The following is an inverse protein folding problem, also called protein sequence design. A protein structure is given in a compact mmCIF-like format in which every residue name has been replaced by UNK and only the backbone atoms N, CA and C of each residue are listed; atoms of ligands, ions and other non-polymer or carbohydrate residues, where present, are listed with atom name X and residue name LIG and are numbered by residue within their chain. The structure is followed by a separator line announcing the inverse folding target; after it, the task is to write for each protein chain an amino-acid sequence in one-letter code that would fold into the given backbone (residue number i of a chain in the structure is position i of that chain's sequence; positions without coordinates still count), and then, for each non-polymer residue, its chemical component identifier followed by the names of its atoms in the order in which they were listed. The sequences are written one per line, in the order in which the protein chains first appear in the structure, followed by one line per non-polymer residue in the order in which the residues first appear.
data_IF_212603017311
#
_entry.id   IF_212603017311
#
_cell.length_a   1.000
_cell.length_b   1.000
_cell.length_c   1.000
_cell.angle_alpha   90.00
_cell.angle_beta   90.00
_cell.angle_gamma   90.00
#
_symmetry.space_group_name_H-M   'P 1'
#
loop_
_entity.id
_entity.type
_entity.pdbx_description
1 polymer ?
#
# COMPACT_ATOMS: atom_id res chain seq x y z
N UNK A 1 10.90 -69.80 29.54
CA UNK A 1 11.39 -69.06 28.86
C UNK A 1 10.12 -68.49 27.94
N UNK A 2 9.65 -67.52 27.73
CA UNK A 2 8.43 -66.82 27.33
C UNK A 2 9.01 -65.62 26.72
N UNK A 3 9.60 -65.03 25.30
CA UNK A 3 10.19 -63.92 25.25
C UNK A 3 8.60 -62.81 24.77
N UNK A 4 8.69 -61.99 25.25
CA UNK A 4 7.37 -60.80 25.23
C UNK A 4 8.66 -59.98 24.27
N UNK A 5 8.15 -59.94 23.10
CA UNK A 5 8.18 -59.12 22.08
C UNK A 5 7.51 -57.81 22.17
N UNK A 6 8.37 -56.60 22.40
CA UNK A 6 7.51 -55.57 22.08
C UNK A 6 7.54 -54.62 21.05
N UNK A 7 6.24 -54.88 20.36
CA UNK A 7 6.48 -54.20 19.20
C UNK A 7 5.77 -52.27 19.75
N UNK A 8 7.65 -51.68 18.99
CA UNK A 8 7.52 -50.17 19.05
C UNK A 8 6.57 -49.35 17.63
N UNK A 9 5.70 -48.63 18.43
CA UNK A 9 4.72 -48.74 17.02
C UNK A 9 5.47 -46.63 16.77
N UNK A 10 5.85 -46.75 15.63
CA UNK A 10 6.65 -45.40 15.79
C UNK A 10 5.36 -44.96 14.57
N UNK A 11 5.03 -43.60 15.32
CA UNK A 11 3.65 -42.66 14.82
C UNK A 11 4.62 -42.20 13.89
N UNK A 12 4.42 -41.94 12.39
CA UNK A 12 4.98 -40.85 11.92
C UNK A 12 4.13 -39.46 11.95
N UNK A 13 4.25 -38.58 12.63
CA UNK A 13 4.21 -37.10 12.74
C UNK A 13 3.94 -36.90 11.42
N UNK A 14 3.09 -36.63 10.18
CA UNK A 14 3.09 -35.44 8.73
C UNK A 14 2.55 -34.70 9.69
N UNK A 15 3.66 -33.53 9.57
CA UNK A 15 3.60 -32.48 9.63
C UNK A 15 3.43 -31.79 7.96
N UNK A 16 1.98 -31.33 7.96
CA UNK A 16 1.65 -30.09 6.94
C UNK A 16 2.07 -28.94 6.75
N UNK A 17 3.37 -28.93 6.10
CA UNK A 17 3.62 -27.39 5.78
C UNK A 17 3.01 -26.61 4.63
N UNK A 18 2.31 -25.90 4.65
CA UNK A 18 1.68 -25.23 3.58
C UNK A 18 2.85 -24.08 3.37
N UNK A 19 3.61 -25.17 1.86
CA UNK A 19 4.22 -24.35 1.47
C UNK A 19 4.05 -22.75 0.65
N UNK A 20 4.81 -21.85 0.69
CA UNK A 20 4.56 -20.55 0.02
C UNK A 20 4.47 -20.79 -1.61
N UNK A 21 3.67 -20.38 -2.04
CA UNK A 21 3.57 -20.30 -3.58
C UNK A 21 4.10 -19.56 -4.27
N UNK A 22 5.29 -19.53 -5.39
CA UNK A 22 5.45 -18.78 -6.33
C UNK A 22 6.24 -17.58 -5.53
N UNK A 23 6.52 -17.57 -4.53
CA UNK A 23 7.46 -16.20 -3.79
C UNK A 23 8.10 -16.99 -2.55
N UNK A 24 9.51 -16.10 -2.84
CA UNK A 24 11.12 -16.78 -2.28
C UNK A 24 11.15 -15.66 -1.65
N UNK A 25 11.64 -15.93 0.06
CA UNK A 25 11.87 -14.80 1.18
C UNK A 25 13.60 -14.73 0.72
N UNK A 26 14.26 -13.49 0.24
CA UNK A 26 15.53 -13.35 0.02
C UNK A 26 15.90 -12.68 1.48
N UNK A 27 15.73 -11.76 2.23
CA UNK A 27 15.69 -11.34 3.84
C UNK A 27 14.33 -10.78 4.65
N UNK A 28 15.18 -10.53 5.72
CA UNK A 28 13.85 -10.42 6.57
C UNK A 28 14.72 -8.83 7.32
N UNK A 29 14.27 -7.80 7.45
CA UNK A 29 14.93 -6.84 8.55
C UNK A 29 14.21 -6.57 9.78
N UNK A 30 14.86 -6.56 10.64
CA UNK A 30 13.97 -6.96 12.46
C UNK A 30 13.94 -5.53 12.80
N UNK A 31 12.94 -5.35 13.15
CA UNK A 31 12.76 -3.44 14.09
C UNK A 31 11.79 -4.19 15.81
N UNK A 32 12.07 -2.86 16.25
CA UNK A 32 11.84 -2.66 17.66
C UNK A 32 10.03 -1.91 17.62
N UNK A 33 10.10 -1.83 16.83
CA UNK A 33 8.60 -0.60 16.66
C UNK A 33 7.94 -1.57 15.64
N UNK A 34 6.45 -1.20 16.17
CA UNK A 34 5.53 -1.53 14.93
C UNK A 34 5.89 -0.88 13.51
N UNK A 35 5.54 -1.59 12.59
CA UNK A 35 5.75 -1.32 10.80
C UNK A 35 4.29 -0.87 10.64
N UNK A 36 3.88 0.02 9.87
CA UNK A 36 3.25 0.04 8.91
C UNK A 36 3.70 0.63 7.58
N UNK A 37 2.72 1.55 6.56
CA UNK A 37 3.04 1.32 4.87
C UNK A 37 4.62 0.95 4.52
N UNK A 38 4.83 0.53 3.63
CA UNK A 38 6.10 0.50 2.43
C UNK A 38 6.11 0.99 1.15
N UNK A 39 7.11 1.65 0.70
CA UNK A 39 7.31 2.27 -0.70
C UNK A 39 8.70 2.38 -1.01
N UNK A 40 9.04 2.40 -2.58
CA UNK A 40 10.17 2.34 -2.88
C UNK A 40 11.08 3.55 -3.16
N UNK A 41 12.22 3.52 -3.61
CA UNK A 41 12.62 4.13 -4.47
C UNK A 41 13.86 3.81 -5.62
N UNK A 42 13.84 4.11 -6.31
CA UNK A 42 15.22 3.75 -7.16
C UNK A 42 16.39 4.69 -7.72
N UNK A 43 17.29 4.57 -7.38
CA UNK A 43 18.06 5.77 -7.51
C UNK A 43 19.53 5.60 -8.76
N UNK A 44 18.57 6.03 -9.93
CA UNK A 44 19.37 5.90 -10.95
C UNK A 44 20.96 5.81 -11.48
N UNK A 45 21.14 6.77 -10.67
CA UNK A 45 22.25 7.05 -10.35
C UNK A 45 23.82 6.11 -9.89
N UNK A 46 23.11 5.68 -9.16
CA UNK A 46 24.13 4.42 -8.48
C UNK A 46 23.69 3.04 -8.71
N UNK A 47 21.87 2.64 -9.11
CA UNK A 47 21.37 1.59 -9.60
C UNK A 47 20.59 1.08 -8.31
N UNK A 48 20.72 1.56 -7.17
CA UNK A 48 20.17 0.62 -6.04
C UNK A 48 18.67 0.85 -5.73
N UNK A 49 18.50 0.52 -5.12
CA UNK A 49 17.17 0.10 -4.72
C UNK A 49 16.96 0.05 -3.59
N UNK A 50 15.71 0.91 -2.58
CA UNK A 50 15.79 1.42 -1.55
C UNK A 50 14.01 1.18 -1.30
N UNK A 51 14.02 0.10 -0.10
CA UNK A 51 12.87 0.45 0.35
C UNK A 51 12.26 1.68 1.50
N UNK A 52 11.20 2.07 1.49
CA UNK A 52 10.79 3.47 2.49
C UNK A 52 9.89 2.30 3.67
N UNK A 53 10.32 2.45 4.61
CA UNK A 53 9.58 1.97 5.78
C UNK A 53 8.89 2.75 6.86
N UNK A 54 7.60 2.92 6.57
CA UNK A 54 6.86 3.11 7.89
C UNK A 54 6.89 2.63 9.51
N UNK A 55 7.54 3.26 10.36
CA UNK A 55 7.86 3.20 11.70
C UNK A 55 6.41 3.74 12.72
N UNK A 56 6.16 3.42 13.76
CA UNK A 56 5.55 3.74 14.40
C UNK A 56 6.19 5.20 15.21
N UNK A 57 7.58 5.05 15.36
CA UNK A 57 8.19 6.60 15.43
C UNK A 57 9.32 6.98 14.54
N UNK A 58 9.07 6.93 13.30
CA UNK A 58 9.46 7.60 11.87
C UNK A 58 9.31 6.84 10.43
N UNK A 59 10.63 6.72 10.08
CA UNK A 59 11.49 6.03 8.81
C UNK A 59 12.00 5.40 9.01
N UNK A 60 12.28 4.38 8.25
CA UNK A 60 13.18 3.82 8.36
C UNK A 60 13.65 3.36 6.51
N UNK A 61 14.92 3.65 6.05
CA UNK A 61 15.30 3.12 4.91
C UNK A 61 16.22 2.36 4.69
N UNK A 62 15.61 1.27 3.90
CA UNK A 62 16.99 0.34 3.70
C UNK A 62 17.25 0.03 2.34
N UNK A 63 18.57 -0.23 2.28
CA UNK A 63 19.19 -0.40 1.19
C UNK A 63 19.24 -1.80 0.68
N UNK A 64 18.87 -2.33 -1.17
CA UNK A 64 18.12 -3.33 -1.13
C UNK A 64 19.86 -3.32 -2.60
N UNK A 65 20.73 -3.00 -2.02
CA UNK A 65 22.02 -3.04 -2.79
C UNK A 65 22.03 -4.61 -2.78
N UNK A 66 21.84 -5.43 -1.90
CA UNK A 66 22.11 -6.82 -1.64
C UNK A 66 20.67 -7.39 -1.07
N UNK A 67 19.62 -7.58 -1.92
CA UNK A 67 18.76 -8.41 -1.51
C UNK A 67 18.29 -9.40 -0.62
N UNK A 68 19.68 -10.26 -0.30
CA UNK A 68 19.62 -11.37 -0.04
C UNK A 68 20.29 -10.72 1.83
N UNK A 69 20.56 -9.37 1.81
CA UNK A 69 21.11 -9.04 3.05
C UNK A 69 20.75 -7.71 3.04
N UNK A 70 19.35 -7.37 2.92
CA UNK A 70 18.60 -6.05 3.28
C UNK A 70 18.98 -4.95 4.12
N UNK A 71 19.79 -3.89 4.61
CA UNK A 71 20.04 -3.32 5.45
C UNK A 71 19.52 -1.61 5.70
N UNK A 72 19.21 -1.41 6.73
CA UNK A 72 19.03 0.05 7.35
C UNK A 72 20.00 0.97 7.20
N UNK A 73 19.77 1.95 6.07
CA UNK A 73 21.20 2.74 5.81
C UNK A 73 20.65 4.41 6.93
N UNK A 74 19.60 4.52 6.92
CA UNK A 74 19.08 5.85 6.82
C UNK A 74 17.60 5.66 8.56
N UNK A 75 17.88 6.42 8.99
CA UNK A 75 16.33 6.77 10.15
C UNK A 75 15.58 7.84 10.12
N UNK A 76 14.73 8.34 9.88
CA UNK A 76 14.25 9.66 10.23
C UNK A 76 12.90 9.81 11.08
N UNK A 77 13.21 10.17 11.98
CA UNK A 77 12.45 10.31 12.95
C UNK A 77 11.10 11.16 12.70
N UNK A 78 10.04 10.85 13.35
CA UNK A 78 9.00 11.40 13.03
C UNK A 78 7.70 11.29 14.31
N UNK A 79 6.53 12.03 14.23
CA UNK A 79 5.83 11.80 15.60
C UNK A 79 4.82 10.34 15.59
N UNK A 80 4.60 9.85 17.13
CA UNK A 80 4.83 8.72 16.99
C UNK A 80 3.09 8.24 16.44
N UNK A 81 2.84 7.80 15.37
CA UNK A 81 1.49 7.37 14.52
C UNK A 81 1.67 5.56 14.51
N UNK A 82 0.65 4.96 14.54
CA UNK A 82 0.41 3.87 14.08
C UNK A 82 0.09 3.65 12.15
N UNK A 83 -0.17 5.42 12.23
CA UNK A 83 -0.14 5.18 10.60
C UNK A 83 0.87 6.25 9.69
N UNK A 84 1.16 5.80 8.51
CA UNK A 84 2.26 6.24 7.70
C UNK A 84 1.43 6.00 6.33
N UNK A 85 1.80 7.01 5.08
CA UNK A 85 1.55 6.17 4.15
C UNK A 85 2.71 7.17 3.20
N UNK A 86 3.17 5.95 2.28
CA UNK A 86 4.44 7.00 1.39
C UNK A 86 4.55 7.08 0.51
N UNK A 87 5.11 8.09 -0.43
CA UNK A 87 5.46 8.10 -2.26
C UNK A 87 6.66 8.98 -2.23
N UNK A 88 7.16 8.23 -3.56
CA UNK A 88 8.12 9.16 -4.16
C UNK A 88 7.73 10.36 -5.06
N UNK A 89 8.63 10.90 -5.88
CA UNK A 89 8.70 12.18 -6.80
C UNK A 89 10.28 12.24 -6.66
N UNK A 90 10.99 11.90 -8.11
CA UNK A 90 12.40 11.64 -8.01
C UNK A 90 13.00 11.17 -6.67
N UNK A 91 13.92 12.18 -6.17
CA UNK A 91 14.71 11.77 -4.98
C UNK A 91 14.15 12.02 -3.48
N UNK A 92 12.88 12.48 -3.79
CA UNK A 92 12.05 12.82 -2.35
C UNK A 92 10.84 11.73 -1.89
N UNK A 93 10.98 11.30 -0.74
CA UNK A 93 10.04 11.03 -0.21
C UNK A 93 8.61 11.76 0.67
N UNK A 94 7.71 11.26 0.55
CA UNK A 94 6.54 12.39 1.05
C UNK A 94 5.97 11.52 2.11
N UNK A 95 5.89 11.70 3.52
CA UNK A 95 5.40 10.64 4.34
C UNK A 95 4.33 11.49 4.97
N UNK A 96 3.08 11.36 5.25
CA UNK A 96 1.77 11.00 6.17
C UNK A 96 1.76 10.74 7.09
N UNK A 97 0.74 11.56 7.84
CA UNK A 97 0.93 10.35 9.39
C UNK A 97 -0.60 11.05 9.85
N UNK A 98 -1.37 10.27 10.51
CA UNK A 98 -2.35 10.56 11.25
C UNK A 98 -2.57 11.63 12.69
N UNK A 99 -0.95 11.57 12.92
CA UNK A 99 -1.24 12.54 14.51
C UNK A 99 -0.93 14.02 14.70
N UNK A 100 0.31 14.28 13.84
CA UNK A 100 0.55 15.39 13.85
C UNK A 100 2.10 15.69 12.60
N UNK A 101 2.45 17.30 12.98
CA UNK A 101 3.91 17.81 11.83
C UNK A 101 3.32 17.75 10.40
N UNK A 102 2.49 17.76 9.79
CA UNK A 102 2.12 17.40 8.86
C UNK A 102 2.47 16.77 7.63
N UNK A 103 3.26 17.30 6.35
CA UNK A 103 3.89 16.32 5.67
C UNK A 103 5.18 16.27 6.01
N UNK A 104 5.64 15.11 6.18
CA UNK A 104 6.99 14.71 5.89
C UNK A 104 8.14 15.00 4.66
N UNK A 105 8.49 15.26 4.61
CA UNK A 105 9.93 15.55 3.02
C UNK A 105 10.85 15.30 3.37
N UNK A 106 11.76 13.93 2.65
CA UNK A 106 12.84 13.51 2.93
C UNK A 106 13.49 13.31 1.40
N UNK A 107 14.73 13.92 1.67
CA UNK A 107 16.02 14.23 0.22
C UNK A 107 16.59 13.33 0.83
N UNK A 108 16.17 11.71 -0.07
CA UNK A 108 16.97 10.53 -0.38
C UNK A 108 18.18 10.70 -1.08
N UNK A 109 18.33 11.96 -1.42
CA UNK A 109 19.83 12.41 -2.86
C UNK A 109 21.50 12.08 -2.25
N UNK A 110 21.66 12.06 -1.14
CA UNK A 110 22.79 11.99 -0.22
C UNK A 110 22.83 10.25 0.33
N UNK A 111 21.80 9.42 0.32
CA UNK A 111 22.16 8.09 0.37
C UNK A 111 23.26 7.05 -0.32
N UNK A 112 23.47 6.29 0.48
CA UNK A 112 23.55 5.75 1.64
C UNK A 112 23.97 6.78 2.97
N UNK A 113 24.72 7.42 2.17
CA UNK A 113 25.49 8.30 3.99
C UNK A 113 24.21 8.96 4.59
N UNK A 114 23.61 9.89 4.49
CA UNK A 114 23.04 10.86 4.80
C UNK A 114 21.34 10.76 4.12
N UNK A 115 20.51 11.92 5.22
CA UNK A 115 19.59 12.15 4.43
C UNK A 115 18.97 13.71 5.01
N UNK A 116 18.30 14.66 4.81
CA UNK A 116 18.00 15.34 5.17
C UNK A 116 16.34 15.31 4.79
N UNK A 117 15.46 15.87 5.81
CA UNK A 117 14.15 16.42 5.79
C UNK A 117 13.36 17.90 6.47
N UNK A 118 12.35 18.09 6.06
CA UNK A 118 11.69 18.99 6.33
C UNK A 118 10.32 18.34 6.69
N UNK A 119 9.62 19.30 7.79
CA UNK A 119 8.25 19.17 8.27
C UNK A 119 7.69 19.92 7.87
N UNK A 120 6.74 19.67 6.66
CA UNK A 120 5.88 21.04 5.61
C UNK A 120 4.33 20.91 6.71
N UNK A 121 4.05 22.11 7.52
CA UNK A 121 3.19 22.27 7.86
C UNK A 121 2.65 23.74 7.62
N UNK A 122 2.21 23.97 6.37
CA UNK A 122 1.48 25.25 5.96
C UNK A 122 0.66 25.32 6.55
N UNK A 123 -0.21 27.09 7.11
CA UNK A 123 -1.38 27.00 6.97
C UNK A 123 -2.03 27.38 5.29
N UNK A 124 -2.50 26.86 5.28
CA UNK A 124 -3.59 26.84 3.67
C UNK A 124 -4.70 27.87 3.56
N UNK A 125 -5.18 28.75 2.77
CA UNK A 125 -5.70 29.32 2.08
C UNK A 125 -7.28 29.06 2.78
N UNK A 126 -7.94 29.40 3.76
CA UNK A 126 -9.22 29.63 3.64
C UNK A 126 -9.51 27.90 4.63
N UNK A 127 -8.38 27.24 4.78
CA UNK A 127 -8.82 25.96 5.46
C UNK A 127 -8.21 25.69 6.43
N UNK A 128 -6.88 26.00 6.99
CA UNK A 128 -6.02 26.58 8.26
C UNK A 128 -4.74 25.63 8.31
N UNK A 129 -4.50 25.17 9.17
CA UNK A 129 -2.81 24.48 9.53
C UNK A 129 -3.02 23.24 8.79
N UNK A 130 -2.41 22.62 8.16
CA UNK A 130 -2.14 20.95 7.61
C UNK A 130 -1.36 20.59 9.27
N UNK A 131 -1.93 19.70 9.88
CA UNK A 131 -1.31 18.87 10.88
C UNK A 131 -1.18 17.49 10.47
N UNK A 132 -2.07 16.34 9.67
CA UNK A 132 -2.15 15.15 9.97
C UNK A 132 -3.12 14.59 8.47
N UNK A 133 -2.72 13.66 7.80
CA UNK A 133 -3.50 12.75 6.90
C UNK A 133 -3.35 11.59 6.90
N UNK A 134 -4.11 10.70 6.20
CA UNK A 134 -4.23 9.32 6.21
C UNK A 134 -3.61 9.02 4.98
N UNK A 135 -3.20 9.05 4.02
CA UNK A 135 -2.78 8.73 2.79
C UNK A 135 -1.98 9.55 1.65
N UNK A 136 -1.44 9.62 1.09
CA UNK A 136 -1.27 10.33 -0.47
C UNK A 136 -1.12 9.80 -1.80
N UNK A 137 -1.19 10.12 -2.59
CA UNK A 137 -0.53 9.38 -3.85
C UNK A 137 -0.14 10.72 -4.77
N UNK A 138 1.28 10.37 -5.38
CA UNK A 138 1.82 11.37 -6.43
C UNK A 138 1.48 10.66 -7.97
N UNK A 139 0.74 11.77 -8.91
CA UNK A 139 0.45 11.30 -10.69
C UNK A 139 1.84 11.36 -11.51
N UNK A 140 1.82 10.97 -12.32
CA UNK A 140 2.56 11.20 -13.35
C UNK A 140 3.33 12.55 -13.50
N UNK A 141 2.78 13.39 -13.19
CA UNK A 141 2.98 15.18 -13.45
C UNK A 141 3.55 15.71 -12.42
N UNK A 142 3.78 15.04 -11.30
CA UNK A 142 4.27 15.61 -9.97
C UNK A 142 3.13 16.65 -9.03
N UNK A 143 1.83 15.88 -9.33
CA UNK A 143 0.97 16.33 -8.67
C UNK A 143 0.69 15.48 -7.23
N UNK A 144 0.82 15.71 -5.98
CA UNK A 144 0.41 15.12 -4.70
C UNK A 144 -0.92 15.21 -4.30
N UNK A 145 -1.75 13.93 -4.07
CA UNK A 145 -3.18 14.28 -3.67
C UNK A 145 -2.99 13.72 -1.85
N UNK A 146 -3.20 14.69 -1.12
CA UNK A 146 -3.36 13.79 -0.38
C UNK A 146 -4.88 13.81 0.30
N UNK A 147 -4.97 12.61 1.46
CA UNK A 147 -6.36 12.02 1.50
C UNK A 147 -6.30 11.60 3.04
N UNK A 148 -7.49 11.75 3.68
CA UNK A 148 -7.74 11.80 5.16
C UNK A 148 -7.57 12.78 5.92
N UNK A 149 -7.27 14.23 5.51
CA UNK A 149 -6.55 15.41 6.24
C UNK A 149 -7.22 15.60 7.54
N UNK A 150 -7.08 16.59 8.03
CA UNK A 150 -7.63 17.33 9.32
C UNK A 150 -8.32 18.73 8.77
N UNK A 151 -7.71 18.44 7.39
CA UNK A 151 -8.51 19.88 6.61
C UNK A 151 -9.23 19.13 5.88
N UNK A 152 -10.06 20.09 4.94
CA UNK A 152 -11.15 19.85 3.74
C UNK A 152 -12.67 18.98 3.98
N UNK A 153 -12.46 18.65 5.57
CA UNK A 153 -13.47 17.15 5.84
C UNK A 153 -12.98 15.74 5.53
N UNK A 154 -11.81 15.99 5.44
CA UNK A 154 -10.95 14.55 5.11
C UNK A 154 -10.84 14.87 3.55
N UNK A 155 -11.35 15.26 2.57
CA UNK A 155 -10.83 15.48 1.09
C UNK A 155 -9.52 15.66 1.04
N UNK A 156 -9.08 15.44 0.33
CA UNK A 156 -8.88 15.87 -1.50
C UNK A 156 -8.11 17.42 -0.93
N UNK A 157 -6.80 17.34 -0.63
CA UNK A 157 -6.16 18.31 -0.59
C UNK A 157 -4.78 18.26 -1.59
N UNK A 158 -4.85 19.08 -3.00
CA UNK A 158 -3.56 19.09 -4.37
C UNK A 158 -2.73 20.29 -4.24
N UNK A 159 -1.39 18.82 -4.33
CA UNK A 159 -0.19 20.11 -4.15
C UNK A 159 0.66 19.73 -5.54
N UNK A 160 1.11 20.34 -5.71
CA UNK A 160 2.65 20.78 -6.64
C UNK A 160 3.61 20.07 -5.93
N UNK A 161 4.13 19.27 -6.30
CA UNK A 161 5.32 18.24 -5.89
C UNK A 161 6.99 18.25 -6.66
N UNK A 162 6.45 18.42 -8.10
CA UNK A 162 7.71 18.58 -9.15
C UNK A 162 8.20 20.09 -8.78
N UNK A 163 9.09 19.90 -7.70
CA UNK A 163 10.03 21.40 -6.99
C UNK A 163 11.11 20.90 -7.23
N UNK A 164 12.37 22.13 -7.26
CA UNK A 164 13.53 21.78 -7.25
C UNK A 164 14.00 21.47 -5.46
N UNK A 165 13.16 21.37 -4.63
CA UNK A 165 13.46 21.75 -3.55
C UNK A 165 13.00 20.58 -2.23
N UNK A 166 12.01 19.60 -3.47
CA UNK A 166 11.07 18.91 -2.72
C UNK A 166 9.50 19.32 -1.90
N UNK A 167 9.85 20.84 -1.45
CA UNK A 167 8.82 21.69 -0.86
C UNK A 167 7.82 21.64 -1.58
N UNK A 168 6.63 21.11 -0.62
CA UNK A 168 4.96 21.35 -1.66
C UNK A 168 4.56 22.49 -1.99
N UNK A 169 3.94 22.66 -2.97
CA UNK A 169 3.23 23.74 -3.09
C UNK A 169 1.54 23.61 -3.19
N UNK A 170 0.64 24.21 -2.13
CA UNK A 170 -0.49 24.09 -2.72
C UNK A 170 -1.09 24.16 -3.66
N UNK A 171 -1.80 23.85 -4.05
CA UNK A 171 -2.82 24.32 -5.46
C UNK A 171 -4.41 24.07 -5.21
N UNK A 172 -5.24 23.60 -4.75
CA UNK A 172 -6.27 23.26 -4.00
C UNK A 172 -7.02 22.18 -3.20
N UNK A 173 -8.08 22.55 -3.05
CA UNK A 173 -9.01 21.71 -2.39
C UNK A 173 -9.90 20.96 -3.23
N UNK A 174 -10.01 19.59 -3.40
CA UNK A 174 -11.19 19.20 -3.94
C UNK A 174 -12.29 18.90 -3.30
N UNK A 175 -13.44 18.24 -3.73
CA UNK A 175 -14.78 18.45 -2.91
C UNK A 175 -14.44 17.44 -1.32
N UNK A 176 -15.08 18.40 -0.37
CA UNK A 176 -15.34 17.93 0.79
C UNK A 176 -16.20 16.91 1.26
N UNK A 177 -15.52 15.60 0.74
CA UNK A 177 -15.60 14.42 0.67
C UNK A 177 -14.43 13.58 1.10
N UNK A 178 -14.72 12.32 2.69
CA UNK A 178 -13.50 12.10 2.79
C UNK A 178 -13.16 11.06 1.98
N UNK A 179 -12.16 11.09 1.69
CA UNK A 179 -11.15 10.32 0.71
C UNK A 179 -10.33 9.44 2.29
N UNK A 180 -10.24 8.20 1.93
CA UNK A 180 -9.61 7.57 2.78
C UNK A 180 -8.18 6.87 2.18
N UNK A 181 -8.44 6.71 0.77
CA UNK A 181 -6.95 6.50 -0.43
C UNK A 181 -7.16 7.13 -1.31
N UNK A 182 -6.32 7.42 -2.43
CA UNK A 182 -6.51 7.87 -3.79
C UNK A 182 -5.09 7.28 -4.40
N UNK A 183 -5.58 6.93 -5.69
CA UNK A 183 -4.88 7.09 -7.10
C UNK A 183 -5.01 7.50 -8.20
N UNK A 184 -4.41 8.47 -8.64
CA UNK A 184 -4.72 8.90 -9.56
C UNK A 184 -3.63 8.63 -11.45
N UNK A 185 -4.02 8.60 -12.43
CA UNK A 185 -3.94 8.61 -13.81
C UNK A 185 -4.13 9.41 -14.77
N UNK A 186 -3.29 9.62 -15.84
CA UNK A 186 -4.26 10.42 -17.02
C UNK A 186 -4.91 11.51 -16.38
N UNK A 187 -4.65 12.11 -15.71
CA UNK A 187 -5.79 12.80 -15.24
C UNK A 187 -7.14 12.78 -14.92
N UNK A 188 -7.38 11.34 -14.46
CA UNK A 188 -8.50 10.63 -13.58
C UNK A 188 -7.82 10.91 -12.21
N UNK A 189 -9.01 11.16 -11.25
CA UNK A 189 -8.41 10.66 -9.92
C UNK A 189 -9.58 9.71 -9.60
N UNK A 190 -9.14 8.98 -9.01
CA UNK A 190 -9.73 7.62 -8.31
C UNK A 190 -9.50 7.75 -6.58
N UNK A 191 -10.82 7.74 -6.25
CA UNK A 191 -11.23 7.98 -4.61
C UNK A 191 -11.62 7.10 -3.94
N UNK A 192 -11.31 6.46 -3.01
CA UNK A 192 -12.02 5.36 -1.86
C UNK A 192 -12.54 6.24 -0.84
N UNK A 193 -13.84 6.05 -0.97
CA UNK A 193 -14.79 7.04 0.11
C UNK A 193 -14.82 5.83 0.82
N UNK A 194 -14.12 5.64 2.07
CA UNK A 194 -14.81 4.61 2.84
C UNK A 194 -15.91 4.72 3.74
N UNK A 195 -16.31 5.53 4.02
CA UNK A 195 -17.59 6.12 4.75
C UNK A 195 -18.91 5.91 4.10
N UNK A 196 -18.73 6.53 2.62
CA UNK A 196 -19.94 6.32 1.39
C UNK A 196 -19.87 4.96 0.98
N UNK A 197 -18.62 3.64 1.23
CA UNK A 197 -18.41 3.20 0.73
C UNK A 197 -18.42 2.65 -0.67
N UNK A 198 -18.02 4.25 -1.43
CA UNK A 198 -17.77 4.02 -2.53
C UNK A 198 -16.50 3.99 -3.02
N UNK A 199 -16.04 3.65 -4.56
CA UNK A 199 -15.03 4.26 -5.11
C UNK A 199 -16.26 5.75 -6.36
N UNK A 200 -15.34 6.25 -6.47
CA UNK A 200 -15.72 7.83 -6.70
C UNK A 200 -14.57 8.01 -8.15
N UNK A 201 -14.80 8.38 -9.10
CA UNK A 201 -13.92 8.65 -10.04
C UNK A 201 -14.08 9.89 -10.59
N UNK A 202 -13.22 11.08 -10.35
CA UNK A 202 -13.44 12.61 -11.04
C UNK A 202 -12.35 13.00 -12.12
N UNK A 203 -12.46 13.31 -12.72
CA UNK A 203 -11.69 14.62 -13.95
C UNK A 203 -11.05 15.66 -13.05
N UNK A 204 -9.76 15.79 -12.99
CA UNK A 204 -8.76 16.56 -12.31
C UNK A 204 -7.88 17.22 -13.07
N UNK A 205 -8.59 17.39 -15.08
CA UNK A 205 -7.70 17.78 -15.72
C UNK A 205 -7.39 19.41 -15.65
N UNK A 206 -8.46 19.80 -15.19
CA UNK A 206 -8.05 21.44 -14.00
C UNK A 206 -8.23 20.96 -12.42
N UNK A 207 -6.86 21.31 -11.54
CA UNK A 207 -7.29 21.24 -10.47
C UNK A 207 -7.81 22.42 -9.41
N UNK A 208 -8.49 23.10 -10.29
CA UNK A 208 -9.27 24.28 -9.20
C UNK A 208 -10.81 23.95 -9.95
N UNK A 209 -11.20 22.86 -10.73
CA UNK A 209 -12.24 22.71 -11.30
C UNK A 209 -12.31 21.44 -11.46
N UNK A 210 -12.47 20.77 -10.31
CA UNK A 210 -12.79 19.12 -10.48
C UNK A 210 -13.70 18.38 -10.37
N UNK A 211 -14.60 17.57 -11.54
CA UNK A 211 -15.75 16.91 -11.47
C UNK A 211 -15.89 15.39 -11.16
N UNK A 212 -16.98 15.45 -11.06
CA UNK A 212 -17.21 14.03 -10.41
C UNK A 212 -17.62 13.30 -12.10
N UNK A 213 -17.21 12.37 -11.94
CA UNK A 213 -17.82 11.34 -13.19
C UNK A 213 -18.83 10.22 -13.03
N UNK A 214 -18.38 9.72 -12.05
CA UNK A 214 -19.04 8.46 -11.23
C UNK A 214 -18.45 8.17 -10.27
N UNK A 215 -19.73 7.38 -9.14
CA UNK A 215 -19.37 6.70 -8.52
C UNK A 215 -19.88 5.46 -8.57
N UNK A 216 -19.32 4.32 -7.72
CA UNK A 216 -19.35 3.01 -7.66
C UNK A 216 -19.63 2.28 -6.22
N UNK A 217 -20.81 1.60 -5.49
CA UNK A 217 -20.47 1.24 -4.48
C UNK A 217 -19.91 -0.21 -4.40
N UNK A 218 -19.11 -0.60 -3.28
CA UNK A 218 -18.01 -1.35 -3.26
C UNK A 218 -18.84 -2.68 -2.57
N UNK A 219 -18.53 -3.91 -2.53
CA UNK A 219 -19.51 -5.37 -2.27
C UNK A 219 -19.58 -5.37 -0.44
N UNK A 220 -18.55 -4.48 0.21
CA UNK A 220 -19.14 -4.43 1.71
C UNK A 220 -19.32 -2.84 2.21
N UNK A 221 -19.46 -2.05 1.14
CA UNK A 221 -19.63 -0.71 1.34
C UNK A 221 -18.36 -0.08 2.45
N UNK A 222 -17.17 -0.40 2.38
CA UNK A 222 -15.92 -0.06 3.10
C UNK A 222 -15.04 0.01 2.13
N UNK A 223 -15.28 0.84 0.67
CA UNK A 223 -13.79 0.82 -0.30
C UNK A 223 -12.65 1.65 0.18
N UNK A 224 -11.89 1.32 0.87
CA UNK A 224 -10.68 1.33 1.38
C UNK A 224 -9.49 1.58 0.20
N UNK A 225 -9.61 0.81 -0.77
CA UNK A 225 -7.88 1.06 -1.63
C UNK A 225 -8.79 0.94 -2.84
N UNK A 226 -7.80 1.63 -4.01
CA UNK A 226 -8.25 1.53 -5.67
C UNK A 226 -7.32 1.52 -6.02
N UNK A 227 -6.97 0.80 -7.28
CA UNK A 227 -5.92 0.96 -8.42
C UNK A 227 -6.56 0.50 -9.67
N UNK A 228 -6.22 0.98 -10.98
CA UNK A 228 -6.23 0.54 -12.17
C UNK A 228 -5.36 0.29 -12.76
N UNK A 229 -6.00 -0.50 -13.87
CA UNK A 229 -5.12 -1.31 -15.04
C UNK A 229 -4.02 -0.65 -16.21
N UNK A 230 -3.56 -0.95 -16.70
CA UNK A 230 -2.55 0.18 -17.56
C UNK A 230 -3.39 1.12 -18.32
N UNK A 231 -4.25 0.45 -19.37
CA UNK A 231 -5.41 0.98 -20.04
C UNK A 231 -6.61 1.52 -19.46
N UNK A 232 -6.26 1.95 -18.00
CA UNK A 232 -7.79 2.81 -17.18
C UNK A 232 -8.71 2.10 -17.69
N UNK A 233 -9.37 0.69 -18.19
CA UNK A 233 -10.37 0.17 -18.09
C UNK A 233 -11.44 -1.01 -17.46
N UNK A 234 -10.33 -0.96 -15.93
CA UNK A 234 -10.48 -2.01 -14.69
C UNK A 234 -10.07 -1.61 -14.15
N UNK A 235 -10.72 -0.74 -12.97
CA UNK A 235 -10.83 -0.85 -11.72
C UNK A 235 -10.77 -1.93 -10.40
N UNK A 236 -9.74 -1.82 -9.74
CA UNK A 236 -9.58 -3.13 -8.36
C UNK A 236 -9.34 -2.41 -7.35
N UNK A 237 -10.52 -2.78 -6.00
CA UNK A 237 -10.66 -2.39 -5.42
C UNK A 237 -10.46 -3.24 -3.86
N UNK A 238 -10.13 -2.83 -2.37
CA UNK A 238 -10.60 -3.36 -1.61
C UNK A 238 -11.54 -2.93 -0.75
N UNK A 239 -12.12 -4.08 0.18
CA UNK A 239 -13.19 -3.44 1.27
C UNK A 239 -12.24 -3.36 2.26
N UNK A 240 -12.08 -2.74 3.81
CA UNK A 240 -11.01 -3.46 4.44
C UNK A 240 -12.13 -3.93 5.57
N UNK A 241 -12.51 -5.01 5.64
CA UNK A 241 -13.86 -5.78 6.39
C UNK A 241 -13.11 -7.24 6.35
N UNK A 242 -14.04 -7.85 7.32
CA UNK A 242 -13.47 -9.67 7.50
C UNK A 242 -14.27 -10.09 6.04
N UNK A 243 -13.68 -11.00 5.39
CA UNK A 243 -14.17 -11.99 4.35
C UNK A 243 -14.42 -10.91 3.03
N UNK A 244 -14.03 -9.80 3.09
CA UNK A 244 -14.56 -8.89 1.54
C UNK A 244 -13.57 -9.26 1.07
N UNK A 245 -14.02 -9.01 -0.29
CA UNK A 245 -13.06 -9.64 -1.82
C UNK A 245 -11.80 -8.36 -2.14
N UNK A 246 -11.11 -8.59 -3.16
CA UNK A 246 -10.70 -7.95 -4.07
C UNK A 246 -11.29 -8.05 -5.01
N UNK A 247 -12.25 -6.94 -5.68
CA UNK A 247 -13.17 -6.54 -6.18
C UNK A 247 -12.93 -6.23 -7.90
N UNK A 248 -13.00 -6.75 -8.81
CA UNK A 248 -12.76 -6.04 -10.08
C UNK A 248 -14.06 -5.18 -11.21
N UNK A 249 -13.79 -4.02 -11.45
CA UNK A 249 -14.95 -3.50 -12.47
C UNK A 249 -14.24 -3.23 -13.21
N UNK A 250 -15.54 -3.14 -14.62
CA UNK A 250 -15.24 -2.61 -16.16
C UNK A 250 -15.76 -1.36 -15.90
N UNK A 251 -14.72 -0.29 -15.82
CA UNK A 251 -15.09 1.31 -15.46
C UNK A 251 -14.86 2.07 -17.49
N UNK A 252 -14.97 0.84 -18.44
CA UNK A 252 -15.03 1.93 -19.75
C UNK A 252 -16.09 2.69 -20.21
N UNK A 253 -17.37 2.18 -18.75
CA UNK A 253 -19.08 3.21 -19.33
C UNK A 253 -19.05 3.87 -18.18
N UNK A 254 -18.51 5.01 -17.73
CA UNK A 254 -18.50 5.42 -16.35
C UNK A 254 -20.46 5.75 -16.18
N UNK A 255 -20.79 5.13 -16.97
CA UNK A 255 -22.38 5.58 -17.15
C UNK A 255 -23.26 4.26 -16.78
N UNK A 256 -22.26 2.89 -17.25
CA UNK A 256 -22.87 1.39 -16.59
C UNK A 256 -21.36 1.00 -15.81
N UNK A 257 -20.93 1.05 -14.70
CA UNK A 257 -20.10 0.19 -14.24
C UNK A 257 -20.52 -1.02 -13.98
N UNK A 258 -19.62 -2.24 -14.27
CA UNK A 258 -20.15 -3.52 -14.09
C UNK A 258 -19.05 -4.26 -12.99
N UNK A 259 -19.21 -4.77 -11.99
CA UNK A 259 -18.45 -6.25 -11.14
C UNK A 259 -18.01 -7.02 -12.28
N UNK A 260 -16.84 -7.63 -12.38
CA UNK A 260 -16.31 -8.39 -13.41
C UNK A 260 -16.10 -9.83 -12.24
N UNK A 261 -15.62 -9.83 -11.29
CA UNK A 261 -14.85 -10.43 -10.36
C UNK A 261 -14.72 -10.59 -9.08
N UNK A 262 -14.95 -11.38 -8.02
CA UNK A 262 -14.20 -11.20 -6.86
C UNK A 262 -13.05 -12.61 -6.19
N UNK A 263 -11.81 -11.55 -5.91
CA UNK A 263 -10.83 -12.72 -5.04
C UNK A 263 -10.62 -12.85 -3.93
N UNK A 264 -10.80 -13.81 -3.73
CA UNK A 264 -10.99 -14.35 -1.79
C UNK A 264 -9.79 -15.59 -1.76
N UNK A 265 -8.70 -15.95 -1.04
CA UNK A 265 -7.82 -16.64 -0.69
C UNK A 265 -8.84 -17.53 -0.53
N UNK A 266 -8.19 -18.82 -0.88
CA UNK A 266 -9.73 -19.74 -1.19
C UNK A 266 -9.50 -21.16 0.25
N UNK A 267 -8.03 -20.81 0.55
CA UNK A 267 -7.69 -21.85 2.31
C UNK A 267 -7.73 -20.69 3.56
N UNK A 268 -7.83 -20.16 2.79
CA UNK A 268 -8.61 -18.89 4.24
C UNK A 268 -10.00 -18.49 4.38
N UNK A 269 -11.09 -18.61 3.13
CA UNK A 269 -12.44 -18.18 2.88
C UNK A 269 -13.55 -18.40 3.99
N UNK A 270 -13.99 -17.18 4.23
CA UNK A 270 -14.82 -17.34 5.71
C UNK A 270 -14.28 -17.33 7.17
N UNK A 271 -13.20 -16.56 7.16
CA UNK A 271 -12.27 -16.93 8.21
C UNK A 271 -12.17 -15.87 8.74
N UNK A 272 -12.44 -14.61 8.27
CA UNK A 272 -12.25 -12.96 8.75
C UNK A 272 -11.33 -12.64 8.29
N UNK A 273 -10.17 -13.19 7.61
CA UNK A 273 -8.98 -12.61 6.92
C UNK A 273 -9.48 -11.22 6.06
N UNK A 274 -8.57 -10.16 5.99
CA UNK A 274 -9.08 -9.05 5.12
C UNK A 274 -7.93 -8.61 4.16
N UNK A 275 -8.66 -8.24 3.04
CA UNK A 275 -7.74 -7.70 2.36
C UNK A 275 -7.32 -5.79 2.63
N UNK A 276 -6.31 -5.46 2.40
CA UNK A 276 -5.61 -3.97 2.71
C UNK A 276 -5.35 -3.44 1.98
N UNK A 277 -4.37 -3.04 1.03
CA UNK A 277 -4.25 -2.03 -0.14
C UNK A 277 -3.98 -3.75 -1.65
N UNK A 278 -4.25 -3.07 -2.54
CA UNK A 278 -4.48 -3.58 -4.10
C UNK A 278 -3.48 -3.07 -4.63
N UNK A 279 -2.11 -3.13 -5.10
CA UNK A 279 -1.53 -2.33 -5.97
C UNK A 279 -1.65 -3.32 -7.91
N UNK A 280 -1.76 -2.93 -8.60
CA UNK A 280 -1.58 -3.11 -10.39
C UNK A 280 -0.35 -2.98 -10.65
N UNK A 281 0.22 -4.48 -10.71
CA UNK A 281 1.71 -4.54 -11.35
C UNK A 281 1.52 -5.31 -13.00
N UNK A 282 1.53 -4.86 -13.65
CA UNK A 282 1.10 -5.46 -15.45
C UNK A 282 -0.02 -5.91 -14.87
N UNK A 283 -0.28 -7.08 -15.62
CA UNK A 283 -1.40 -8.09 -15.51
C UNK A 283 -1.51 -8.74 -14.05
N UNK A 284 -0.76 -8.07 -13.36
CA UNK A 284 -0.42 -8.52 -11.33
C UNK A 284 -1.43 -8.02 -10.53
N UNK A 285 -2.33 -8.57 -9.57
CA UNK A 285 -2.64 -7.81 -8.10
C UNK A 285 -1.63 -7.96 -7.24
N UNK A 286 -1.21 -6.74 -6.44
CA UNK A 286 0.01 -7.77 -5.23
C UNK A 286 -1.19 -6.91 -4.11
N UNK A 287 -1.61 -7.71 -3.50
CA UNK A 287 -2.32 -7.42 -2.43
C UNK A 287 -1.79 -7.79 -0.71
N UNK A 288 -1.99 -6.77 -0.15
CA UNK A 288 -1.53 -7.39 1.65
C UNK A 288 -2.65 -7.74 1.82
N UNK A 289 -2.45 -8.69 2.75
CA UNK A 289 -3.70 -8.86 3.26
C UNK A 289 -4.13 -9.59 4.66
N UNK A 290 -3.32 -8.79 5.59
CA UNK A 290 -2.77 -8.53 7.33
C UNK A 290 -2.43 -10.07 7.19
N UNK A 291 -3.67 -10.75 8.41
CA UNK A 291 -3.39 -12.04 8.66
C UNK A 291 -3.12 -13.03 7.73
N UNK A 292 -3.22 -13.14 6.47
CA UNK A 292 -3.18 -13.78 5.22
C UNK A 292 -1.57 -13.43 4.14
N UNK A 293 -1.08 -12.78 5.11
CA UNK A 293 0.20 -11.63 4.74
C UNK A 293 0.37 -11.84 2.63
N UNK A 294 1.46 -11.29 2.00
CA UNK A 294 0.98 -10.82 0.84
C UNK A 294 0.98 -12.06 -0.07
N UNK A 295 -0.23 -11.43 -0.75
CA UNK A 295 -1.12 -12.48 -2.15
C UNK A 295 -0.47 -11.54 -3.64
N UNK A 296 -0.33 -13.05 -4.60
CA UNK A 296 0.15 -12.57 -5.96
C UNK A 296 -1.08 -13.31 -7.00
N UNK A 297 -2.39 -12.12 -7.77
CA UNK A 297 -3.30 -12.84 -8.32
C UNK A 297 -2.81 -12.66 -9.89
N UNK A 298 -3.23 -13.30 -10.52
CA UNK A 298 -3.31 -13.11 -12.04
C UNK A 298 -4.46 -12.41 -12.61
N UNK A 299 -4.45 -11.06 -13.06
CA UNK A 299 -5.73 -10.42 -13.38
C UNK A 299 -5.65 -9.84 -14.77
N UNK A 300 -5.22 -10.78 -15.78
CA UNK A 300 -4.97 -10.41 -17.14
C UNK A 300 -6.54 -10.98 -17.91
N UNK A 301 -6.90 -11.59 -17.06
CA UNK A 301 -8.06 -12.14 -17.09
C UNK A 301 -9.18 -11.40 -16.35
N UNK A 302 -10.01 -10.29 -16.39
CA UNK A 302 -10.00 -9.62 -14.98
C UNK A 302 -11.78 -9.93 -14.77
N UNK A 303 -12.13 -10.97 -15.77
CA UNK A 303 -13.43 -11.35 -15.15
C UNK A 303 -12.93 -13.38 -14.64
N UNK A 304 -11.83 -13.81 -14.40
CA UNK A 304 -11.41 -14.52 -14.02
C UNK A 304 -9.94 -14.60 -13.01
N UNK A 305 -9.78 -13.83 -11.46
CA UNK A 305 -8.60 -13.46 -10.86
C UNK A 305 -8.32 -14.86 -10.06
N UNK A 306 -7.04 -14.73 -10.45
CA UNK A 306 -6.62 -16.67 -9.72
C UNK A 306 -4.94 -16.36 -9.31
N UNK A 307 -5.32 -16.56 -7.41
CA UNK A 307 -3.91 -16.58 -7.00
C UNK A 307 -2.99 -17.50 -7.43
N UNK A 308 -1.90 -16.86 -7.86
CA UNK A 308 -0.65 -17.26 -8.44
C UNK A 308 0.79 -17.23 -7.79
N UNK A 309 1.03 -16.56 -6.59
CA UNK A 309 1.73 -16.72 -5.57
C UNK A 309 0.91 -16.54 -4.14
N UNK A 310 1.62 -16.17 -2.93
CA UNK A 310 1.33 -15.79 -1.69
C UNK A 310 2.67 -15.81 -0.78
N UNK A 311 3.02 -15.42 -0.15
CA UNK A 311 3.66 -15.66 1.21
C UNK A 311 3.64 -14.77 2.32
N UNK A 312 2.96 -16.23 3.47
CA UNK A 312 2.64 -15.95 4.90
C UNK A 312 3.67 -14.90 5.55
N UNK A 313 3.42 -13.71 6.33
CA UNK A 313 4.24 -13.09 7.19
C UNK A 313 3.71 -13.40 8.46
N UNK A 314 3.04 -13.70 8.85
CA UNK A 314 2.30 -13.75 9.95
C UNK A 314 1.57 -15.35 10.34
N UNK A 315 2.29 -15.85 11.11
CA UNK A 315 2.70 -17.00 11.38
C UNK A 315 0.73 -17.12 12.83
N UNK A 316 0.29 -16.32 12.98
CA UNK A 316 -0.38 -16.51 14.12
C UNK A 316 -1.81 -17.07 13.50
N UNK A 317 -3.15 -16.51 14.03
CA UNK A 317 -4.38 -16.92 13.48
C UNK A 317 -5.08 -16.30 12.59
N UNK A 318 -5.97 -16.56 11.88
CA UNK A 318 -6.63 -15.95 10.43
C UNK A 318 -7.63 -15.03 11.39
N UNK A 319 -7.45 -13.85 10.41
CA UNK A 319 -8.43 -12.91 10.50
C UNK A 319 -8.17 -11.42 11.40
N UNK A 320 -8.80 -10.66 11.22
CA UNK A 320 -8.37 -9.44 11.76
C UNK A 320 -7.01 -8.75 11.22
N UNK A 321 -6.38 -7.61 11.84
CA UNK A 321 -5.51 -6.78 11.45
C UNK A 321 -4.56 -6.89 12.23
N UNK A 322 -4.02 -8.30 12.00
CA UNK A 322 -2.38 -8.26 12.23
C UNK A 322 -2.10 -8.92 11.00
N UNK A 323 -0.92 -8.39 10.99
CA UNK A 323 0.16 -8.90 9.97
C UNK A 323 0.28 -8.26 9.04
N UNK A 324 0.48 -8.17 7.40
CA UNK A 324 0.91 -7.59 6.23
C UNK A 324 -0.02 -6.56 5.87
N UNK A 325 0.87 -5.25 6.38
CA UNK A 325 -0.06 -4.23 6.43
C UNK A 325 0.34 -3.12 4.39
N UNK A 326 1.67 -2.89 4.51
CA UNK A 326 2.16 -2.91 2.92
C UNK A 326 2.96 -3.74 2.27
N UNK A 327 2.40 -3.37 0.83
CA UNK A 327 3.15 -4.40 -0.12
C UNK A 327 3.83 -3.28 -1.26
N UNK A 328 5.17 -3.41 -1.79
CA UNK A 328 5.58 -2.59 -2.86
C UNK A 328 6.20 -3.42 -4.11
N UNK A 329 5.90 -3.25 -5.03
CA UNK A 329 6.01 -4.46 -5.93
C UNK A 329 7.06 -3.84 -7.47
N UNK A 330 7.44 -2.06 -7.29
CA UNK A 330 7.64 -1.22 -8.18
C UNK A 330 8.88 -1.42 -8.94
N UNK A 331 9.60 -2.22 -8.22
CA UNK A 331 11.19 -2.55 -8.32
C UNK A 331 11.81 -3.22 -9.21
N UNK A 332 12.48 -2.60 -10.40
CA UNK A 332 13.13 -2.72 -11.54
C UNK A 332 13.87 -4.62 -11.07
N UNK A 333 14.09 -4.43 -10.50
CA UNK A 333 14.95 -6.02 -10.09
C UNK A 333 13.22 -7.44 -9.97
N UNK A 334 12.41 -6.68 -9.66
CA UNK A 334 10.74 -6.96 -9.38
C UNK A 334 10.79 -7.66 -8.02
N UNK A 335 11.79 -7.26 -7.10
CA UNK A 335 12.06 -7.73 -5.35
C UNK A 335 10.71 -7.04 -4.96
N UNK A 336 9.56 -7.69 -4.25
CA UNK A 336 8.72 -7.29 -3.42
C UNK A 336 8.76 -7.20 -2.29
N UNK A 337 8.52 -5.67 -1.77
CA UNK A 337 8.69 -5.70 -0.49
C UNK A 337 7.42 -5.85 0.39
N UNK A 338 7.08 -6.37 1.60
CA UNK A 338 5.94 -7.10 2.13
C UNK A 338 6.46 -6.61 3.82
N UNK A 339 5.59 -5.10 4.28
CA UNK A 339 5.99 -4.75 5.88
C UNK A 339 4.68 -5.44 6.60
N UNK A 340 5.18 -6.33 7.39
CA UNK A 340 4.46 -6.66 8.50
C UNK A 340 4.37 -6.02 9.72
N UNK A 341 3.14 -5.56 10.36
CA UNK A 341 3.19 -4.83 11.36
C UNK A 341 4.35 -5.18 12.79
N UNK A 342 4.35 -6.32 13.08
CA UNK A 342 4.89 -6.89 13.89
C UNK A 342 6.15 -7.97 13.75
N UNK A 343 6.49 -8.23 12.90
CA UNK A 343 7.24 -9.29 12.11
C UNK A 343 8.61 -8.52 11.34
N UNK A 344 8.36 -7.01 11.02
CA UNK A 344 9.21 -6.75 10.13
C UNK A 344 9.23 -6.28 8.73
N UNK A 345 10.21 -6.13 7.91
CA UNK A 345 10.30 -6.26 6.60
C UNK A 345 10.65 -7.05 5.99
N UNK A 346 9.64 -8.21 4.79
CA UNK A 346 10.04 -9.14 4.17
C UNK A 346 10.49 -8.63 2.92
N UNK A 347 11.46 -9.28 2.33
CA UNK A 347 12.22 -8.60 0.91
C UNK A 347 11.90 -10.56 0.19
N UNK A 348 11.69 -10.03 -0.79
CA UNK A 348 10.37 -11.67 -1.57
C UNK A 348 10.89 -11.11 -2.79
N UNK A 349 11.28 -12.44 -3.73
CA UNK A 349 11.31 -12.68 -4.99
C UNK A 349 9.95 -13.66 -5.45
N UNK A 350 9.27 -13.01 -6.42
CA UNK A 350 7.85 -14.14 -7.36
C UNK A 350 8.89 -15.07 -8.21
#
# INVERSE_FOLDING_TARGET
MKRTLLLLFIAALWQSGNAQLNMTLLSQVNYSQSLNDVWGWYDENSGIEYGIVGLRNGVSIVSLENPEDAQEVAFVPGPSSTWRDIKTWGHFAYVTNETSNGLLVIDMSGLPDNVSYIEWTPNLPNLGTLSSCHNLYIDEFGYCYLAGCNLNAGGMLILNVDTQTGEPQFVSAGPSVYAHDVYAKSNIMYSSEIYAGNMAIYDVSNKNDIQLLATQQTPFSFTHNIWVNDEETVAFTTDERGDAPVAAYDITDLNNIEELDEYRPIGTINQGVIPHNVHVWNNYLLVSYYSDGGRVVDASRPTNLIEVGNFDTFLGGNGGYNGAWGLYPFFPSQTVLVTDQTNGLFVLQP
#
